data_IF_542780578543
#
_entry.id   IF_542780578543
#
_cell.length_a   1.000
_cell.length_b   1.000
_cell.length_c   1.000
_cell.angle_alpha   90.00
_cell.angle_beta   90.00
_cell.angle_gamma   90.00
#
_symmetry.space_group_name_H-M   'P 1'
#
loop_
_entity.id
_entity.type
_entity.pdbx_description
1 polymer ?
#
# COMPACT_ATOMS: atom_id res chain seq x y z
N UNK A 1 -19.93 1.42 21.16
CA UNK A 1 -19.09 2.42 22.06
C UNK A 1 -17.81 1.71 22.37
N UNK A 2 -16.50 2.16 21.64
CA UNK A 2 -15.32 1.98 21.73
C UNK A 2 -14.71 2.27 23.61
N UNK A 3 -14.23 1.01 24.52
CA UNK A 3 -13.83 1.28 25.92
C UNK A 3 -12.89 2.32 25.78
N UNK A 4 -13.16 3.02 26.89
CA UNK A 4 -12.27 4.42 27.15
C UNK A 4 -10.56 3.82 27.63
N UNK A 5 -10.88 2.32 27.70
CA UNK A 5 -9.64 2.24 27.95
C UNK A 5 -8.42 1.62 26.83
N UNK A 6 -9.35 0.58 25.60
CA UNK A 6 -8.63 1.10 24.23
C UNK A 6 -8.31 2.08 23.97
N UNK A 7 -8.96 3.15 24.25
CA UNK A 7 -8.62 4.40 23.70
C UNK A 7 -7.16 4.93 24.06
N UNK A 8 -7.11 5.03 25.40
CA UNK A 8 -5.56 5.16 26.11
C UNK A 8 -4.72 4.89 25.32
N UNK A 9 -5.46 3.46 25.40
CA UNK A 9 -3.72 2.78 24.90
C UNK A 9 -3.75 2.83 23.83
N UNK A 10 -4.33 3.13 23.24
CA UNK A 10 -3.96 3.67 21.43
C UNK A 10 -3.19 5.20 21.81
N UNK A 11 -3.72 5.98 22.11
CA UNK A 11 -3.11 7.23 22.34
C UNK A 11 -1.70 6.84 22.75
N UNK A 12 -1.58 5.98 23.90
CA UNK A 12 -0.18 6.01 24.38
C UNK A 12 0.85 5.03 23.26
N UNK A 13 0.50 4.10 22.66
CA UNK A 13 1.05 3.69 21.62
C UNK A 13 1.65 4.36 20.38
N UNK A 14 0.93 5.13 20.52
CA UNK A 14 1.04 6.59 18.87
C UNK A 14 2.04 7.56 19.50
N UNK A 15 1.84 7.75 20.57
CA UNK A 15 2.87 8.98 21.36
C UNK A 15 4.14 8.01 21.95
N UNK A 16 4.67 6.92 22.15
CA UNK A 16 5.48 6.21 22.51
C UNK A 16 6.22 5.87 20.61
N UNK A 17 5.65 5.62 20.14
CA UNK A 17 5.97 5.34 18.38
C UNK A 17 6.41 6.24 18.14
N UNK A 18 5.65 7.77 18.12
CA UNK A 18 6.61 9.11 17.63
C UNK A 18 7.69 9.54 18.17
N UNK A 19 7.43 9.12 19.67
CA UNK A 19 8.95 9.56 20.13
C UNK A 19 9.98 8.64 20.30
N UNK A 20 9.70 7.64 19.61
CA UNK A 20 10.72 6.50 19.35
C UNK A 20 11.14 7.11 17.49
N UNK A 21 10.39 7.14 16.94
CA UNK A 21 11.22 7.32 15.58
C UNK A 21 11.39 8.64 14.99
N UNK A 22 10.64 9.89 16.15
CA UNK A 22 11.15 11.13 15.85
C UNK A 22 12.71 10.98 16.73
N UNK A 23 13.31 10.18 17.47
CA UNK A 23 14.75 9.63 17.19
C UNK A 23 15.55 9.53 16.55
N UNK A 24 15.20 8.98 15.88
CA UNK A 24 15.45 8.43 14.54
C UNK A 24 15.52 9.01 13.59
N UNK A 25 14.46 9.79 12.93
CA UNK A 25 14.49 11.24 12.66
C UNK A 25 15.37 12.19 12.39
N UNK A 26 15.57 12.74 13.92
CA UNK A 26 16.41 13.18 13.97
C UNK A 26 18.00 13.02 13.61
N UNK A 27 18.76 11.99 14.08
CA UNK A 27 19.59 11.10 13.69
C UNK A 27 19.97 11.17 12.25
N UNK A 28 19.28 11.18 11.47
CA UNK A 28 18.76 10.52 10.29
C UNK A 28 19.16 12.08 9.65
N UNK A 29 18.37 13.32 10.40
CA UNK A 29 18.71 14.30 9.54
C UNK A 29 20.14 14.94 9.94
N UNK A 30 20.95 14.71 10.86
CA UNK A 30 21.81 14.78 11.01
C UNK A 30 23.14 14.35 10.51
N UNK A 31 22.69 12.76 10.04
CA UNK A 31 23.42 12.06 8.67
C UNK A 31 23.12 12.64 7.31
N UNK A 32 22.43 13.09 7.69
CA UNK A 32 21.51 14.37 6.15
C UNK A 32 22.53 15.15 5.44
N UNK A 33 23.11 15.85 6.22
CA UNK A 33 23.66 17.35 6.53
C UNK A 33 25.47 17.21 6.30
N UNK A 34 25.78 15.72 6.43
CA UNK A 34 26.88 15.44 5.92
C UNK A 34 26.86 15.04 4.17
N UNK A 35 27.42 15.44 3.42
CA UNK A 35 27.32 14.73 2.08
C UNK A 35 27.88 13.64 1.94
N UNK A 36 29.05 13.15 3.03
CA UNK A 36 29.87 11.98 3.17
C UNK A 36 28.89 10.74 2.86
N UNK A 37 27.52 10.61 4.06
CA UNK A 37 26.97 9.91 4.24
C UNK A 37 25.53 9.54 3.21
N UNK A 38 25.61 11.00 2.26
CA UNK A 38 24.76 10.44 1.34
C UNK A 38 24.14 9.30 0.37
N UNK A 39 26.06 8.54 -0.12
CA UNK A 39 25.48 7.28 -1.00
C UNK A 39 25.19 6.40 -0.27
N UNK A 40 25.63 6.23 1.31
CA UNK A 40 24.51 5.15 2.40
C UNK A 40 23.22 5.71 2.85
N UNK A 41 22.91 6.49 2.74
CA UNK A 41 21.77 6.85 3.15
C UNK A 41 20.79 6.64 1.89
N UNK A 42 20.99 6.46 0.30
CA UNK A 42 20.47 6.09 -0.66
C UNK A 42 20.57 4.93 -0.76
N UNK A 43 21.34 4.32 -0.49
CA UNK A 43 21.70 2.27 -0.34
C UNK A 43 20.77 2.39 1.03
N UNK A 44 20.16 2.88 1.88
CA UNK A 44 19.23 2.32 2.85
C UNK A 44 18.18 2.63 2.12
N UNK A 45 17.95 3.21 1.80
CA UNK A 45 16.65 4.22 1.08
C UNK A 45 15.96 2.81 -0.24
N UNK A 46 17.26 2.76 -0.83
CA UNK A 46 16.75 1.64 -2.08
C UNK A 46 16.39 0.19 -1.00
N UNK A 47 17.09 -0.61 -0.36
CA UNK A 47 16.36 -1.77 0.70
C UNK A 47 15.16 -1.34 1.11
N UNK A 48 14.96 0.04 2.07
CA UNK A 48 14.07 -0.37 2.35
C UNK A 48 12.83 -0.15 1.44
N UNK A 49 12.85 0.33 -0.06
CA UNK A 49 11.81 0.77 -0.90
C UNK A 49 11.84 -1.11 -1.54
N UNK A 50 13.05 -1.68 -1.48
CA UNK A 50 13.13 -2.68 -2.20
C UNK A 50 12.97 -2.44 -4.04
N UNK A 51 12.93 -1.26 -4.05
CA UNK A 51 13.88 -0.91 -5.38
C UNK A 51 14.29 0.07 -6.01
N UNK A 52 15.31 0.56 -6.69
CA UNK A 52 16.18 1.93 -6.48
C UNK A 52 15.05 2.93 -6.77
N UNK A 53 15.10 3.96 -6.02
CA UNK A 53 14.28 5.45 -6.52
C UNK A 53 15.21 6.26 -7.03
N UNK A 54 14.80 7.04 -7.87
CA UNK A 54 16.35 8.74 -8.01
C UNK A 54 15.86 9.43 -6.63
N UNK A 55 16.81 9.76 -6.04
CA UNK A 55 17.59 10.68 -4.89
C UNK A 55 16.49 12.05 -5.02
N UNK A 56 16.25 12.47 -6.29
CA UNK A 56 15.60 13.94 -6.54
C UNK A 56 14.08 13.38 -6.37
N UNK A 57 13.39 12.30 -6.10
CA UNK A 57 12.11 12.03 -5.51
C UNK A 57 11.91 12.36 -4.19
N UNK A 58 12.61 11.80 -3.16
CA UNK A 58 12.96 11.79 -2.03
C UNK A 58 13.83 12.34 -1.32
N UNK A 59 14.63 13.27 -1.94
CA UNK A 59 16.33 13.39 -0.96
C UNK A 59 15.56 14.28 -0.01
N UNK A 60 14.90 15.26 -0.71
CA UNK A 60 14.34 16.91 0.13
C UNK A 60 13.65 16.33 1.33
N UNK A 61 12.32 15.30 0.81
CA UNK A 61 11.57 15.27 1.75
C UNK A 61 11.93 13.69 3.08
N UNK A 62 13.13 13.43 2.89
CA UNK A 62 13.62 12.40 3.52
C UNK A 62 14.11 12.58 5.17
N UNK A 63 13.88 12.30 5.88
CA UNK A 63 13.79 12.44 7.60
C UNK A 63 13.10 13.65 7.66
N UNK A 64 11.94 14.24 6.71
CA UNK A 64 11.11 14.98 6.95
C UNK A 64 9.78 14.87 8.35
N UNK A 65 9.35 16.26 8.80
CA UNK A 65 7.88 15.62 9.71
C UNK A 65 7.12 14.69 8.95
N UNK A 66 6.56 15.31 7.43
CA UNK A 66 5.96 14.69 6.53
C UNK A 66 6.36 13.32 6.40
N UNK A 67 7.43 12.89 6.06
CA UNK A 67 7.98 11.77 6.23
C UNK A 67 7.41 10.60 7.70
N UNK A 68 7.52 11.19 8.90
CA UNK A 68 7.50 11.07 9.82
C UNK A 68 6.14 10.70 10.22
N UNK A 69 5.04 11.33 9.82
CA UNK A 69 3.79 11.10 9.72
C UNK A 69 3.60 9.99 9.05
N UNK A 70 4.09 9.91 7.82
CA UNK A 70 3.12 8.99 6.86
C UNK A 70 3.69 7.34 7.42
N UNK A 71 4.82 7.33 8.19
CA UNK A 71 5.59 6.43 8.56
C UNK A 71 4.74 5.76 9.79
N UNK A 72 4.38 6.51 10.61
CA UNK A 72 3.74 6.36 12.10
C UNK A 72 2.10 5.87 10.94
N UNK A 73 1.25 6.56 10.21
CA UNK A 73 -0.13 6.37 9.90
C UNK A 73 0.44 4.57 9.32
N UNK A 74 1.14 5.00 8.58
CA UNK A 74 1.68 3.06 7.67
C UNK A 74 1.55 2.14 8.71
N UNK A 75 2.47 2.58 10.55
CA UNK A 75 2.24 1.52 11.06
C UNK A 75 0.95 1.38 11.92
N UNK A 76 0.30 2.47 12.61
CA UNK A 76 -0.46 2.41 13.10
C UNK A 76 -1.56 1.72 11.91
N UNK A 77 -2.09 2.08 10.68
CA UNK A 77 -2.53 1.31 10.02
C UNK A 77 -2.12 -0.59 9.86
N UNK A 78 -1.43 -0.95 10.16
CA UNK A 78 -1.39 -2.51 10.08
C UNK A 78 -1.41 -2.75 11.54
N UNK A 79 -1.06 -1.82 12.75
CA UNK A 79 -1.61 -2.49 13.88
C UNK A 79 -2.33 -2.65 14.26
N UNK A 80 -3.72 -1.85 13.36
CA UNK A 80 -5.05 -2.01 13.75
C UNK A 80 -5.89 -2.47 12.65
N UNK A 81 -5.72 -3.07 11.76
CA UNK A 81 -5.94 -3.89 10.92
C UNK A 81 -6.18 -5.22 11.03
N UNK A 82 -7.39 -5.01 11.08
CA UNK A 82 -8.83 -6.59 11.42
C UNK A 82 -8.72 -8.09 10.62
N UNK A 83 -7.97 -7.78 9.17
CA UNK A 83 -7.90 -8.79 8.68
C UNK A 83 -6.50 -9.90 9.12
N UNK A 84 -6.42 -10.51 9.16
CA UNK A 84 -5.24 -11.79 9.89
C UNK A 84 -4.87 -12.90 8.77
N UNK A 85 -3.70 -13.25 8.92
CA UNK A 85 -3.26 -13.97 8.02
C UNK A 85 -4.11 -15.63 8.31
N UNK A 86 -4.49 -16.49 7.53
CA UNK A 86 -5.64 -17.20 7.95
C UNK A 86 -6.80 -17.25 8.29
N UNK A 87 -7.11 -15.88 8.24
CA UNK A 87 -8.64 -15.81 8.88
C UNK A 87 -9.69 -15.20 7.62
N UNK A 88 -10.88 -15.48 7.93
CA UNK A 88 -11.75 -14.60 7.47
C UNK A 88 -11.56 -13.38 6.72
N UNK A 89 -11.51 -13.24 5.24
CA UNK A 89 -11.68 -12.04 4.78
C UNK A 89 -12.42 -11.32 5.11
N UNK A 90 -12.48 -9.87 5.29
CA UNK A 90 -13.16 -9.07 5.35
C UNK A 90 -13.93 -8.00 3.99
N UNK A 91 -14.73 -8.77 3.44
CA UNK A 91 -15.55 -8.13 2.39
C UNK A 91 -15.91 -6.90 2.23
N UNK A 92 -14.59 -6.43 1.81
CA UNK A 92 -14.26 -5.03 1.99
C UNK A 92 -15.67 -3.85 0.46
N UNK A 93 -16.29 -2.93 1.55
CA UNK A 93 -17.35 -2.00 0.77
C UNK A 93 -16.12 -1.49 -0.59
N UNK A 94 -16.32 -1.82 -1.59
CA UNK A 94 -15.54 -1.02 -2.88
C UNK A 94 -16.61 -0.55 -3.53
N UNK A 95 -15.69 0.44 -5.10
CA UNK A 95 -16.68 1.00 -5.89
C UNK A 95 -15.90 0.68 -7.52
N UNK A 96 -16.44 0.23 -8.31
CA UNK A 96 -16.00 0.15 -9.65
C UNK A 96 -15.06 1.43 -10.05
N UNK A 97 -14.46 1.57 -11.34
CA UNK A 97 -13.97 2.63 -11.92
C UNK A 97 -15.22 3.93 -12.60
N UNK A 98 -16.42 3.03 -12.69
CA UNK A 98 -17.82 3.70 -13.19
C UNK A 98 -18.27 4.09 -11.87
N UNK A 99 -17.97 4.35 -10.85
CA UNK A 99 -18.77 4.87 -10.07
C UNK A 99 -19.92 3.57 -9.09
N UNK A 100 -20.28 2.67 -9.44
CA UNK A 100 -21.03 1.47 -8.97
C UNK A 100 -20.22 0.63 -7.88
N UNK A 101 -21.50 0.34 -6.93
CA UNK A 101 -21.17 -0.13 -5.36
C UNK A 101 -21.00 -1.56 -5.69
N UNK A 102 -19.73 -2.00 -5.28
CA UNK A 102 -19.44 -3.71 -5.23
C UNK A 102 -18.93 -4.29 -4.33
N UNK A 103 -18.23 -5.48 -3.62
CA UNK A 103 -17.53 -5.91 -2.93
C UNK A 103 -16.34 -6.80 -3.05
N UNK A 104 -15.52 -6.85 -2.54
CA UNK A 104 -14.33 -7.70 -2.60
C UNK A 104 -14.46 -9.09 -3.12
N UNK A 105 -14.97 -9.51 -2.50
CA UNK A 105 -15.41 -11.08 -2.74
C UNK A 105 -16.48 -11.72 -3.97
N UNK A 106 -16.93 -10.30 -4.82
CA UNK A 106 -17.63 -10.66 -5.46
C UNK A 106 -16.50 -11.27 -7.36
N UNK A 107 -15.55 -10.71 -6.65
CA UNK A 107 -14.20 -10.88 -7.29
C UNK A 107 -13.53 -11.84 -6.99
N UNK A 108 -13.82 -12.66 -5.93
CA UNK A 108 -13.35 -14.59 -5.98
C UNK A 108 -14.37 -15.44 -6.64
N UNK A 109 -13.53 -16.17 -6.75
CA UNK A 109 -13.79 -17.34 -7.29
C UNK A 109 -13.72 -18.69 -7.06
N UNK A 110 -14.95 -19.75 -6.77
CA UNK A 110 -14.26 -20.74 -5.82
C UNK A 110 -12.65 -21.87 -6.33
N UNK A 111 -12.25 -21.67 -5.13
CA UNK A 111 -10.77 -23.15 -5.23
C UNK A 111 -9.98 -21.79 -6.38
N UNK A 112 -9.87 -20.90 -6.69
CA UNK A 112 -9.13 -19.74 -7.44
C UNK A 112 -8.45 -19.09 -6.36
N UNK A 113 -7.17 -18.08 -6.45
CA UNK A 113 -6.42 -17.85 -5.46
C UNK A 113 -7.22 -16.23 -6.13
N UNK A 114 -7.33 -15.13 -5.41
CA UNK A 114 -7.65 -13.45 -5.79
C UNK A 114 -6.70 -12.97 -5.25
N UNK A 115 -5.62 -12.53 -6.30
CA UNK A 115 -4.24 -11.23 -5.84
C UNK A 115 -4.91 -10.27 -5.95
N UNK A 116 -5.03 -9.51 -4.60
CA UNK A 116 -5.28 -7.84 -4.14
C UNK A 116 -4.12 -7.00 -4.11
N UNK A 117 -3.93 -6.13 -4.72
CA UNK A 117 -2.84 -5.42 -4.66
C UNK A 117 -3.29 -3.79 -4.51
N UNK A 118 -2.71 -3.80 -3.13
CA UNK A 118 -3.46 -2.15 -3.06
C UNK A 118 -2.66 -0.89 -3.13
N UNK A 119 -2.47 0.41 -3.63
CA UNK A 119 -1.84 1.05 -3.39
C UNK A 119 -2.39 2.45 -4.36
N UNK A 120 -1.78 3.26 -4.97
CA UNK A 120 -2.30 4.40 -5.31
C UNK A 120 -1.19 4.93 -6.06
N UNK A 121 -1.61 6.17 -6.68
CA UNK A 121 -1.29 6.65 -7.87
C UNK A 121 0.28 7.63 -7.87
N UNK A 122 0.00 8.27 -6.87
CA UNK A 122 1.24 8.76 -5.71
C UNK A 122 2.37 8.66 -4.85
N UNK A 123 1.66 6.72 -5.17
CA UNK A 123 3.11 6.16 -4.12
C UNK A 123 4.52 5.50 -5.10
N UNK A 124 5.83 5.78 -5.03
CA UNK A 124 6.92 5.40 -6.63
C UNK A 124 6.70 3.91 -5.99
N UNK A 125 7.26 3.44 -5.50
CA UNK A 125 6.51 1.98 -5.37
C UNK A 125 6.16 1.56 -6.01
N UNK A 126 4.92 1.61 -5.51
CA UNK A 126 3.61 0.94 -6.77
C UNK A 126 3.82 0.85 -7.78
N UNK A 127 4.25 2.29 -8.30
CA UNK A 127 4.24 2.32 -9.99
C UNK A 127 5.41 1.92 -10.81
N UNK A 128 6.37 1.61 -9.65
CA UNK A 128 7.49 1.05 -10.29
C UNK A 128 7.74 -0.16 -10.36
N UNK A 129 7.04 -0.94 -9.31
CA UNK A 129 6.55 -2.57 -9.50
C UNK A 129 5.43 -2.96 -10.24
N UNK A 130 4.51 -1.95 -10.85
CA UNK A 130 3.41 -2.21 -11.52
C UNK A 130 3.84 -2.84 -12.64
N UNK A 131 4.61 -2.80 -13.61
CA UNK A 131 5.17 -3.60 -14.58
C UNK A 131 5.27 -4.86 -13.79
N UNK A 132 5.83 -5.37 -12.53
CA UNK A 132 6.64 -6.69 -12.01
C UNK A 132 5.06 -7.37 -12.05
N UNK A 133 3.79 -6.49 -11.70
CA UNK A 133 2.57 -6.94 -10.83
C UNK A 133 2.01 -7.37 -12.51
N UNK A 134 1.90 -6.53 -13.22
CA UNK A 134 1.43 -7.30 -14.51
C UNK A 134 2.38 -8.23 -15.28
N UNK A 135 3.35 -8.44 -15.14
CA UNK A 135 3.99 -9.56 -15.41
C UNK A 135 3.39 -10.87 -14.59
N UNK A 136 3.04 -10.55 -13.12
CA UNK A 136 3.02 -12.15 -12.77
C UNK A 136 1.80 -12.04 -13.09
N UNK A 137 0.88 -11.28 -13.55
CA UNK A 137 -0.87 -11.77 -13.60
C UNK A 137 -0.78 -12.37 -15.06
N UNK A 138 0.33 -11.99 -16.13
CA UNK A 138 0.19 -12.84 -17.16
C UNK A 138 0.38 -14.05 -17.01
N UNK A 139 1.54 -14.20 -16.40
CA UNK A 139 2.15 -15.65 -16.12
C UNK A 139 1.59 -16.34 -15.14
N UNK A 140 0.58 -16.07 -14.52
CA UNK A 140 -0.92 -16.87 -13.86
C UNK A 140 -2.16 -16.66 -13.67
N UNK A 141 -2.70 -16.13 -14.85
CA UNK A 141 -3.89 -15.39 -14.90
C UNK A 141 -4.59 -16.81 -15.25
N UNK A 142 -4.04 -18.07 -15.56
CA UNK A 142 -5.01 -19.29 -16.08
C UNK A 142 -5.31 -19.91 -14.63
N UNK A 143 -4.44 -19.73 -13.62
CA UNK A 143 -5.04 -19.99 -12.49
C UNK A 143 -5.30 -19.41 -11.23
N UNK A 144 -5.00 -18.15 -10.95
CA UNK A 144 -5.69 -16.95 -10.40
C UNK A 144 -6.34 -15.80 -10.99
N UNK A 145 -6.69 -14.90 -10.26
CA UNK A 145 -7.30 -13.65 -10.63
C UNK A 145 -6.95 -12.59 -9.70
N UNK A 146 -6.89 -11.22 -10.36
CA UNK A 146 -5.90 -10.32 -10.10
C UNK A 146 -6.63 -8.96 -10.07
N UNK A 147 -6.54 -8.29 -8.89
CA UNK A 147 -7.27 -6.91 -9.34
C UNK A 147 -6.73 -6.05 -8.54
N UNK A 148 -6.30 -4.80 -8.96
CA UNK A 148 -5.88 -3.09 -8.07
C UNK A 148 -7.06 -3.08 -7.23
N UNK A 149 -6.57 -2.90 -5.93
CA UNK A 149 -7.51 -1.84 -4.97
C UNK A 149 -6.91 -0.67 -4.95
N UNK A 150 -7.35 0.42 -5.36
CA UNK A 150 -7.43 1.73 -5.58
C UNK A 150 -7.54 2.32 -3.76
N UNK A 151 -6.40 3.15 -3.30
CA UNK A 151 -6.57 3.41 -1.59
C UNK A 151 -6.52 5.05 -1.99
N UNK A 152 -6.26 5.65 -0.91
CA UNK A 152 -5.63 7.24 -0.66
C UNK A 152 -4.63 7.38 -1.33
N UNK A 153 -4.03 8.17 -1.51
CA UNK A 153 -2.80 8.99 -2.28
C UNK A 153 -2.09 8.75 -0.85
N UNK A 154 -0.75 7.81 -1.40
CA UNK A 154 0.36 8.02 -0.36
C UNK A 154 1.14 9.00 -0.37
N UNK A 155 1.31 10.01 -1.25
CA UNK A 155 2.01 11.45 -1.42
C UNK A 155 1.00 12.28 -2.36
N UNK A 156 -0.38 12.84 -1.55
CA UNK A 156 -0.50 13.83 -2.38
C UNK A 156 0.18 15.16 -1.96
N UNK A 157 -0.27 15.75 -3.31
CA UNK A 157 -0.18 17.65 -3.30
C UNK A 157 -0.36 18.70 -1.65
N UNK A 158 -2.00 17.71 -1.62
CA UNK A 158 -2.01 19.12 -0.23
C UNK A 158 -1.69 17.97 1.05
N UNK A 159 -0.49 17.13 0.99
CA UNK A 159 -0.02 16.64 2.32
C UNK A 159 1.04 15.99 2.37
N UNK A 160 1.74 15.00 2.25
CA UNK A 160 3.43 14.66 2.09
C UNK A 160 3.66 14.14 0.00
N UNK A 161 3.84 15.48 -0.21
CA UNK A 161 4.09 15.95 -1.78
C UNK A 161 5.77 15.42 -2.05
N UNK A 162 5.93 14.43 -2.84
CA UNK A 162 7.42 14.19 -3.36
C UNK A 162 7.63 15.22 -4.30
N UNK A 163 9.03 14.98 -4.74
CA UNK A 163 9.46 15.90 -6.23
C UNK A 163 9.48 14.78 -7.03
N UNK A 164 9.10 15.30 -8.52
CA UNK A 164 9.02 14.52 -9.69
C UNK A 164 8.40 13.20 -9.81
N UNK A 165 7.26 13.54 -9.19
CA UNK A 165 5.99 12.57 -8.92
C UNK A 165 4.49 13.23 -9.46
N UNK A 166 3.58 12.17 -9.37
CA UNK A 166 2.42 12.62 -9.98
C UNK A 166 2.02 14.02 -8.74
N UNK A 167 1.65 15.26 -9.36
CA UNK A 167 0.89 16.27 -8.65
C UNK A 167 -0.72 16.00 -8.38
N UNK A 168 -1.25 15.44 -7.67
CA UNK A 168 -2.50 15.40 -8.02
C UNK A 168 -2.91 15.51 -6.04
N UNK A 169 -4.08 16.36 -5.42
CA UNK A 169 -4.43 16.14 -4.27
C UNK A 169 -5.35 15.12 -3.52
N UNK A 170 -5.33 14.93 -2.85
CA UNK A 170 -6.27 14.10 -1.81
C UNK A 170 -7.21 14.40 -2.51
N UNK A 171 -8.44 13.11 -2.80
CA UNK A 171 -9.34 13.16 -3.39
C UNK A 171 -10.37 13.54 -1.90
N UNK A 172 -11.46 14.40 -1.91
CA UNK A 172 -12.19 14.81 -1.52
C UNK A 172 -13.99 13.88 -1.17
N UNK A 173 -14.14 13.49 -2.81
CA UNK A 173 -14.95 12.63 -2.86
C UNK A 173 -14.86 11.07 -3.94
N UNK A 174 -15.48 10.54 -3.51
CA UNK A 174 -15.45 9.19 -4.40
C UNK A 174 -15.83 9.29 -5.83
N UNK A 175 -16.24 10.47 -6.66
CA UNK A 175 -15.85 10.50 -7.71
C UNK A 175 -14.63 11.19 -8.15
N UNK A 176 -14.31 11.60 -7.43
CA UNK A 176 -12.46 11.95 -7.82
C UNK A 176 -11.66 11.46 -7.44
N UNK A 177 -11.49 10.40 -6.58
CA UNK A 177 -10.46 8.84 -6.27
C UNK A 177 -10.75 8.01 -7.26
N UNK A 178 -12.02 7.78 -7.92
CA UNK A 178 -12.34 7.12 -9.11
C UNK A 178 -11.74 7.72 -10.40
N UNK A 179 -11.77 9.10 -10.31
CA UNK A 179 -10.76 9.91 -11.56
C UNK A 179 -9.13 9.44 -11.47
N UNK A 180 -8.95 9.57 -10.33
CA UNK A 180 -7.77 8.88 -10.17
C UNK A 180 -7.23 7.66 -10.75
N UNK A 181 -8.03 6.76 -10.04
CA UNK A 181 -7.81 5.59 -9.90
C UNK A 181 -8.49 5.12 -12.00
N UNK A 182 -9.01 5.91 -12.93
CA UNK A 182 -9.41 5.68 -13.80
C UNK A 182 -7.89 6.27 -14.61
N UNK A 183 -6.97 7.60 -13.69
CA UNK A 183 -5.78 7.68 -14.63
C UNK A 183 -4.74 6.57 -13.89
N UNK A 184 -4.71 6.06 -13.26
CA UNK A 184 -4.05 4.59 -12.32
C UNK A 184 -4.24 3.69 -13.53
N UNK A 185 -5.21 3.33 -14.15
CA UNK A 185 -5.54 2.69 -15.27
C UNK A 185 -4.94 3.15 -16.71
N UNK A 186 -4.53 4.26 -16.86
CA UNK A 186 -4.03 4.79 -18.55
C UNK A 186 -2.43 3.97 -18.29
N UNK A 187 -1.86 3.76 -16.96
CA UNK A 187 -0.35 3.70 -16.45
C UNK A 187 -0.48 1.66 -16.71
N UNK A 188 -1.96 1.30 -16.31
CA UNK A 188 -1.98 -0.31 -16.17
C UNK A 188 -2.36 -0.78 -17.86
N UNK A 189 -1.61 -1.37 -18.40
CA UNK A 189 -1.26 -1.92 -19.79
C UNK A 189 -1.73 -3.29 -20.15
N UNK A 190 -1.74 -3.85 -18.65
CA UNK A 190 -1.97 -5.16 -18.59
C UNK A 190 -4.03 -5.21 -18.68
N UNK A 191 -4.53 -4.17 -18.49
CA UNK A 191 -5.56 -4.18 -18.22
C UNK A 191 -5.98 -4.97 -17.09
N UNK A 192 -5.16 -4.83 -16.16
CA UNK A 192 -5.65 -5.66 -14.70
C UNK A 192 -7.00 -4.93 -13.94
N UNK A 193 -8.15 -5.65 -13.91
CA UNK A 193 -9.21 -5.04 -13.15
C UNK A 193 -8.99 -3.95 -11.83
N UNK A 194 -9.40 -2.21 -11.79
CA UNK A 194 -8.89 -1.64 -11.32
C UNK A 194 -10.65 -1.33 -10.33
N UNK A 195 -10.33 -1.65 -9.04
CA UNK A 195 -11.44 -1.20 -7.79
C UNK A 195 -10.99 -0.13 -6.81
N UNK A 196 -11.68 0.60 -6.43
CA UNK A 196 -11.79 1.81 -5.82
C UNK A 196 -12.24 1.89 -4.38
N UNK A 197 -11.27 1.53 -3.21
CA UNK A 197 -11.72 1.82 -1.93
C UNK A 197 -12.39 3.15 -1.99
N UNK A 198 -13.63 2.84 -0.73
CA UNK A 198 -14.64 3.71 -0.11
C UNK A 198 -14.08 4.86 0.45
N UNK A 199 -14.41 6.40 0.16
CA UNK A 199 -14.09 7.20 1.02
C UNK A 199 -14.06 7.12 2.78
N UNK A 200 -14.39 5.92 2.86
CA UNK A 200 -14.14 5.38 4.46
C UNK A 200 -13.08 4.99 4.65
N UNK A 201 -12.18 4.73 3.55
CA UNK A 201 -10.51 3.75 3.67
C UNK A 201 -11.21 2.58 4.00
N UNK A 202 -12.23 1.67 4.09
CA UNK A 202 -12.49 0.52 4.72
C UNK A 202 -11.75 -0.78 4.27
N UNK A 203 -11.50 -0.99 3.26
CA UNK A 203 -10.21 -1.62 2.75
C UNK A 203 -9.11 -1.74 3.24
N UNK A 204 -8.62 -0.51 3.63
CA UNK A 204 -7.01 0.28 3.34
C UNK A 204 -7.10 0.06 4.89
N UNK A 205 -8.25 0.46 5.44
CA UNK A 205 -7.89 0.36 7.12
C UNK A 205 -8.22 -1.16 7.56
N UNK A 206 -8.99 -2.28 6.78
CA UNK A 206 -9.24 -3.34 7.21
C UNK A 206 -8.22 -4.42 6.69
N UNK A 207 -7.46 -3.97 5.93
CA UNK A 207 -6.10 -4.55 5.47
C UNK A 207 -4.88 -4.39 5.65
N UNK A 208 -5.05 -3.20 6.37
CA UNK A 208 -3.71 -2.36 6.80
C UNK A 208 -2.45 -2.02 5.46
N UNK A 209 -3.49 -1.82 4.62
CA UNK A 209 -2.94 -1.48 3.18
C UNK A 209 -1.88 -0.43 3.02
N UNK A 210 -2.32 0.90 4.11
CA UNK A 210 -1.30 1.91 3.87
C UNK A 210 0.51 1.18 3.64
N UNK A 211 1.22 2.40 3.01
CA UNK A 211 1.21 3.09 2.00
C UNK A 211 0.18 1.79 0.38
N UNK A 212 1.06 0.70 0.79
CA UNK A 212 1.30 -0.48 -0.35
C UNK A 212 0.74 -1.44 0.04
N UNK A 213 0.10 -2.90 -0.30
CA UNK A 213 0.25 -3.98 0.21
C UNK A 213 -0.24 -5.06 -0.88
N UNK A 214 -0.17 -6.25 -0.57
CA UNK A 214 -0.19 -7.33 -1.04
C UNK A 214 -1.28 -8.64 -0.07
N UNK A 215 -2.43 -9.14 -0.98
CA UNK A 215 -2.84 -10.07 -0.17
C UNK A 215 -2.95 -11.25 -1.40
N UNK A 216 -3.42 -12.48 -0.77
CA UNK A 216 -3.97 -13.55 -1.52
C UNK A 216 -5.15 -13.99 -0.84
N UNK A 217 -6.45 -14.13 -1.32
CA UNK A 217 -7.68 -14.71 -1.04
C UNK A 217 -7.88 -15.80 -1.41
N UNK A 218 -8.24 -17.01 -1.07
CA UNK A 218 -8.74 -18.28 -1.60
C UNK A 218 -9.82 -18.77 -0.97
N UNK A 219 -11.20 -19.03 -1.19
CA UNK A 219 -12.23 -19.90 -0.83
C UNK A 219 -12.84 -18.86 1.26
N UNK A 220 -12.71 -17.39 0.42
CA UNK A 220 -12.77 -16.54 1.71
C UNK A 220 -12.47 -16.33 2.74
N UNK A 221 -11.21 -17.06 2.62
CA UNK A 221 -9.92 -16.89 3.74
C UNK A 221 -8.44 -16.11 3.03
N UNK A 222 -8.04 -15.60 3.80
CA UNK A 222 -6.62 -14.94 3.81
C UNK A 222 -5.63 -16.08 3.55
N UNK A 223 -4.96 -16.09 2.23
CA UNK A 223 -4.10 -17.54 2.23
C UNK A 223 -2.58 -17.30 2.54
N UNK A 224 -1.90 -15.78 1.92
CA UNK A 224 -1.51 -14.64 2.00
C UNK A 224 -1.45 -13.32 2.31
N UNK A 225 -0.51 -12.92 3.26
CA UNK A 225 -0.36 -11.35 3.93
C UNK A 225 0.95 -11.39 3.79
N UNK A 226 0.97 -9.76 2.38
CA UNK A 226 2.28 -8.99 2.29
C UNK A 226 2.35 -8.42 3.84
N UNK A 227 3.96 -8.47 3.99
CA UNK A 227 4.86 -7.32 5.16
C UNK A 227 4.24 -6.16 4.79
N UNK A 228 3.54 -4.99 6.17
CA UNK A 228 3.87 -3.93 5.36
C UNK A 228 4.83 -2.91 4.45
N UNK A 229 4.51 -1.96 3.91
CA UNK A 229 5.29 -1.69 2.57
C UNK A 229 5.82 -0.27 3.24
N UNK A 230 7.01 0.22 2.15
CA UNK A 230 7.43 -0.48 1.21
C UNK A 230 8.50 -1.70 1.50
N UNK A 231 8.91 -2.07 2.65
CA UNK A 231 9.65 -2.97 2.86
C UNK A 231 9.07 -4.18 2.70
N UNK A 232 8.09 -4.66 3.01
CA UNK A 232 7.63 -5.91 2.93
C UNK A 232 6.35 -6.69 1.74
N UNK A 233 6.36 -5.26 0.62
CA UNK A 233 5.71 -5.44 -0.55
C UNK A 233 6.31 -6.17 -1.44
N UNK A 234 6.35 -7.39 -1.45
CA UNK A 234 7.35 -8.71 -2.05
C UNK A 234 6.25 -9.13 -2.87
N UNK A 235 5.88 -8.79 -4.36
CA UNK A 235 5.58 -9.29 -6.08
C UNK A 235 6.15 -10.93 -5.66
N UNK A 236 7.69 -10.95 -5.53
CA UNK A 236 8.34 -12.69 -6.40
C UNK A 236 7.69 -13.65 -4.59
N UNK A 237 7.28 -13.34 -3.36
CA UNK A 237 6.60 -13.98 -2.85
C UNK A 237 5.63 -14.47 -3.13
N UNK A 238 4.27 -13.54 -3.60
CA UNK A 238 3.18 -13.73 -4.18
C UNK A 238 3.60 -14.92 -5.16
N UNK A 239 4.77 -14.83 -6.19
CA UNK A 239 4.92 -15.36 -7.40
C UNK A 239 5.30 -17.27 -6.78
N UNK A 240 5.62 -17.16 -5.88
CA UNK A 240 6.56 -18.36 -5.30
C UNK A 240 5.39 -18.95 -4.63
N UNK A 241 4.45 -18.41 -4.03
CA UNK A 241 3.41 -18.86 -3.19
C UNK A 241 2.15 -19.63 -4.35
N UNK A 242 1.85 -18.87 -5.63
CA UNK A 242 1.17 -19.73 -6.82
C UNK A 242 1.47 -21.06 -7.20
N UNK A 243 3.34 -20.96 -7.52
CA UNK A 243 3.95 -21.91 -7.68
C UNK A 243 3.61 -23.10 -6.91
N UNK A 244 3.58 -22.68 -5.58
CA UNK A 244 3.71 -23.94 -4.76
C UNK A 244 2.34 -24.84 -4.17
N UNK A 245 1.12 -23.65 -4.59
CA UNK A 245 0.12 -24.21 -3.96
C UNK A 245 -0.86 -23.76 -4.75
N UNK A 246 -0.84 -23.78 -6.45
CA UNK A 246 -1.80 -24.18 -7.26
C UNK A 246 -1.04 -24.75 -8.39
N UNK A 247 -1.43 -25.68 -8.96
CA UNK A 247 -1.60 -26.83 -9.94
C UNK A 247 -1.43 -26.49 -11.82
N UNK A 248 -0.05 -25.66 -11.77
CA UNK A 248 0.30 -25.44 -13.29
C UNK A 248 0.33 -26.61 -14.12
#
# INVERSE_FOLDING_TARGET
MLDRSTTRLQITKRSMLHLLLRGVFILGLVLKSFHRFRPCLCRLFDVICGVRLSPNIYWKSLFSHEMLEGVVDSILVDWNKTTKPSGKVFNSPLVTLDGEYCRLLEWSRPNRPLIVNFGSLTCPVFMKKLEQYQKMMKDFQDIADFIIVYTEEAHPSDGWALENNFDVPSPKTQSERCAMARLLSTHNASRCPVLVDTMLNAANIAYGAFPIRLYVIEDDHVVYQGGAGPTGYEINEVSDWLKQNTKI
#
